data_IF_894544475189
#
_entry.id   IF_894544475189
#
_cell.length_a   1.000
_cell.length_b   1.000
_cell.length_c   1.000
_cell.angle_alpha   90.00
_cell.angle_beta   90.00
_cell.angle_gamma   90.00
#
_symmetry.space_group_name_H-M   'P 1'
#
loop_
_entity.id
_entity.type
_entity.pdbx_description
1 polymer ?
#
# COMPACT_ATOMS: atom_id res chain seq x y z
N UNK A 1 77.29 37.43 47.02
CA UNK A 1 76.30 36.68 46.76
C UNK A 1 74.82 36.53 46.54
N UNK A 2 74.42 37.82 47.47
CA UNK A 2 72.85 38.49 47.56
C UNK A 2 72.48 38.88 45.82
N UNK A 3 73.45 39.20 45.01
CA UNK A 3 72.93 40.01 44.17
C UNK A 3 72.84 38.59 42.87
N UNK A 4 73.28 37.74 43.16
CA UNK A 4 73.30 36.31 41.75
C UNK A 4 71.83 35.61 42.28
N UNK A 5 71.78 34.99 43.57
CA UNK A 5 70.43 34.92 44.18
C UNK A 5 69.18 35.70 44.06
N UNK A 6 69.31 37.37 43.99
CA UNK A 6 67.91 38.42 43.83
C UNK A 6 67.26 37.75 41.79
N UNK A 7 68.67 37.71 41.07
CA UNK A 7 68.27 37.54 40.01
C UNK A 7 68.15 36.14 39.25
N UNK A 8 68.40 34.95 40.35
CA UNK A 8 67.56 34.05 39.67
C UNK A 8 66.19 33.61 40.18
N UNK A 9 65.90 34.38 41.15
CA UNK A 9 64.42 34.44 42.17
C UNK A 9 63.58 35.16 40.93
N UNK A 10 64.01 36.34 40.64
CA UNK A 10 63.11 36.86 39.97
C UNK A 10 62.87 36.39 38.41
N UNK A 11 64.09 35.69 37.69
CA UNK A 11 63.94 34.45 36.37
C UNK A 11 62.78 33.91 36.93
N UNK A 12 62.96 33.01 38.06
CA UNK A 12 61.81 32.08 38.20
C UNK A 12 60.64 33.01 38.47
N UNK A 13 60.67 34.14 38.92
CA UNK A 13 59.41 34.56 39.41
C UNK A 13 58.49 34.89 37.65
N UNK A 14 59.28 35.13 36.68
CA UNK A 14 58.91 35.05 35.26
C UNK A 14 58.90 33.73 35.02
N UNK A 15 59.11 33.33 34.55
CA UNK A 15 58.94 31.84 33.91
C UNK A 15 57.14 31.42 34.96
N UNK A 16 56.96 31.64 36.21
CA UNK A 16 56.26 31.21 36.85
C UNK A 16 54.53 32.22 36.54
N UNK A 17 54.71 33.36 35.78
CA UNK A 17 53.93 34.39 35.17
C UNK A 17 53.79 34.06 34.08
N UNK A 18 54.58 33.66 33.26
CA UNK A 18 54.08 33.26 31.60
C UNK A 18 53.73 31.66 31.54
N UNK A 19 53.91 30.74 32.50
CA UNK A 19 53.02 29.65 33.02
C UNK A 19 51.78 29.65 33.32
N UNK A 20 51.68 30.51 34.46
CA UNK A 20 50.26 31.14 34.62
C UNK A 20 48.93 31.64 33.48
N UNK A 21 49.99 32.86 32.59
CA UNK A 21 49.06 33.13 31.18
C UNK A 21 48.84 32.11 31.23
N UNK A 22 49.70 30.98 30.39
CA UNK A 22 49.75 30.32 29.52
C UNK A 22 48.35 29.07 30.08
N UNK A 23 48.37 29.07 30.90
CA UNK A 23 47.09 27.85 31.74
C UNK A 23 46.04 28.87 31.48
N UNK A 24 46.04 30.23 31.56
CA UNK A 24 44.92 30.80 31.65
C UNK A 24 44.32 30.50 30.23
N UNK A 25 45.11 30.88 29.66
CA UNK A 25 44.84 30.42 27.57
C UNK A 25 44.02 29.42 27.89
N UNK A 26 44.77 28.46 28.21
CA UNK A 26 44.13 27.10 27.79
C UNK A 26 43.07 26.82 28.74
N UNK A 27 42.40 27.25 29.65
CA UNK A 27 41.85 26.90 30.32
C UNK A 27 40.37 27.75 29.82
N UNK A 28 40.88 29.25 28.91
CA UNK A 28 39.54 29.69 28.07
C UNK A 28 39.46 29.10 27.17
N UNK A 29 39.96 28.55 26.13
CA UNK A 29 40.51 27.26 24.94
C UNK A 29 39.71 26.54 25.72
N UNK A 30 39.35 25.79 26.94
CA UNK A 30 39.15 24.58 26.90
C UNK A 30 37.02 24.93 26.94
N UNK A 31 36.97 26.08 27.93
CA UNK A 31 35.90 26.57 28.52
C UNK A 31 34.99 26.65 26.94
N UNK A 32 35.29 27.25 26.25
CA UNK A 32 34.80 27.85 24.89
C UNK A 32 34.62 26.48 24.01
N UNK A 33 35.55 25.19 23.77
CA UNK A 33 35.50 24.25 23.43
C UNK A 33 34.22 23.48 24.16
N UNK A 34 34.01 23.07 25.45
CA UNK A 34 33.06 22.33 26.41
C UNK A 34 31.88 22.93 25.74
N UNK A 35 31.67 24.20 25.70
CA UNK A 35 30.57 25.27 25.54
C UNK A 35 30.06 24.83 23.60
N UNK A 36 30.67 24.75 22.92
CA UNK A 36 30.55 24.80 21.54
C UNK A 36 29.82 23.01 21.39
N UNK A 37 30.78 21.95 22.40
CA UNK A 37 30.19 20.40 22.63
C UNK A 37 29.02 20.51 23.20
N UNK A 38 28.93 20.70 24.27
CA UNK A 38 27.21 21.05 24.50
C UNK A 38 26.23 21.36 23.53
N UNK A 39 26.58 22.52 23.13
CA UNK A 39 25.32 23.10 21.81
C UNK A 39 25.07 21.91 20.78
N UNK A 40 26.50 21.10 20.34
CA UNK A 40 26.32 20.16 19.51
C UNK A 40 25.56 18.72 19.66
N UNK A 41 25.41 18.76 21.12
CA UNK A 41 25.26 17.49 22.04
C UNK A 41 23.81 17.42 22.11
N UNK A 42 23.36 18.98 22.64
CA UNK A 42 21.94 19.48 22.35
C UNK A 42 21.50 19.26 21.13
N UNK A 43 21.81 19.57 19.94
CA UNK A 43 21.57 20.32 18.67
C UNK A 43 21.03 18.22 18.37
N UNK A 44 21.99 17.16 18.71
CA UNK A 44 21.87 15.78 18.22
C UNK A 44 20.90 15.27 18.70
N UNK A 45 20.40 15.81 20.00
CA UNK A 45 19.34 15.38 20.76
C UNK A 45 18.10 15.69 19.91
N UNK A 46 18.36 17.08 19.58
CA UNK A 46 16.47 17.49 19.12
C UNK A 46 16.75 16.91 17.62
N UNK A 47 17.92 16.55 17.02
CA UNK A 47 17.57 15.93 15.74
C UNK A 47 17.06 14.42 15.92
N UNK A 48 17.75 13.58 16.80
CA UNK A 48 17.52 12.42 16.92
C UNK A 48 15.84 12.36 17.34
N UNK A 49 15.41 12.99 18.16
CA UNK A 49 14.13 13.38 18.38
C UNK A 49 12.92 13.33 17.38
N UNK A 50 12.98 14.62 16.19
CA UNK A 50 12.70 14.71 14.84
C UNK A 50 12.90 13.72 13.96
N UNK A 51 13.67 12.73 13.75
CA UNK A 51 14.39 11.93 13.45
C UNK A 51 13.21 10.17 14.18
N UNK A 52 12.66 10.26 15.06
CA UNK A 52 12.07 9.41 15.18
C UNK A 52 10.91 9.74 15.44
N UNK A 53 10.37 11.52 15.14
CA UNK A 53 8.77 11.44 14.82
C UNK A 53 8.60 11.33 13.22
N UNK A 54 9.19 11.55 12.82
CA UNK A 54 9.45 11.54 11.27
C UNK A 54 9.28 10.13 10.85
N UNK A 55 9.81 8.77 11.65
CA UNK A 55 9.91 7.80 11.61
C UNK A 55 8.65 6.61 11.90
N UNK A 56 7.91 7.29 12.50
CA UNK A 56 6.78 7.25 13.09
C UNK A 56 6.05 7.31 12.29
N UNK A 57 5.71 8.84 11.54
CA UNK A 57 4.97 9.15 10.78
C UNK A 57 4.90 8.68 9.62
N UNK A 58 5.96 8.08 9.07
CA UNK A 58 6.34 7.40 8.07
C UNK A 58 5.66 5.77 8.14
N UNK A 59 5.71 5.49 8.89
CA UNK A 59 5.01 4.30 9.37
C UNK A 59 3.48 4.28 9.53
N UNK A 60 2.77 5.25 10.12
CA UNK A 60 1.69 5.43 9.78
C UNK A 60 1.19 5.87 8.86
N UNK A 61 1.51 6.55 7.83
CA UNK A 61 1.19 7.37 6.33
C UNK A 61 1.37 5.63 5.58
N UNK A 62 2.28 4.73 5.36
CA UNK A 62 2.62 3.42 4.92
C UNK A 62 1.15 2.50 5.18
N UNK A 63 0.82 2.48 6.52
CA UNK A 63 -0.14 1.86 7.31
C UNK A 63 -1.44 2.68 6.45
N UNK A 64 -2.05 3.12 6.61
CA UNK A 64 -3.45 4.16 6.42
C UNK A 64 -2.75 4.13 4.41
N UNK A 65 -1.76 4.01 3.76
CA UNK A 65 -1.47 3.79 2.25
C UNK A 65 -1.97 1.92 2.08
N UNK A 66 -1.66 1.65 2.84
CA UNK A 66 -2.17 -0.19 2.81
C UNK A 66 -3.86 -0.54 2.67
N UNK A 67 -4.38 0.35 3.89
CA UNK A 67 -5.71 0.18 4.37
C UNK A 67 -6.89 1.27 3.20
N UNK A 68 -5.88 1.69 2.31
CA UNK A 68 -6.68 2.56 1.31
C UNK A 68 -6.69 1.46 -0.22
N UNK A 69 -5.35 0.66 -0.19
CA UNK A 69 -5.44 -0.23 -1.24
C UNK A 69 -6.43 -1.14 -0.41
N UNK A 70 -6.37 -2.08 0.50
CA UNK A 70 -7.31 -2.53 0.62
C UNK A 70 -8.62 -2.38 0.40
N UNK A 71 -9.10 -1.79 0.80
CA UNK A 71 -10.82 -0.97 0.52
C UNK A 71 -11.01 -0.90 -1.03
N UNK A 72 -9.96 -0.46 -1.26
CA UNK A 72 -10.16 -0.59 -3.17
C UNK A 72 -9.86 -1.86 -3.82
N UNK A 73 -9.21 -3.05 -3.30
CA UNK A 73 -9.29 -4.27 -3.62
C UNK A 73 -10.31 -4.81 -3.59
N UNK A 74 -11.46 -4.84 -2.14
CA UNK A 74 -12.20 -5.32 -1.91
C UNK A 74 -13.30 -4.68 -2.57
N UNK A 75 -13.68 -3.18 -3.14
CA UNK A 75 -14.61 -2.42 -3.88
C UNK A 75 -14.43 -3.68 -4.88
N UNK A 76 -13.41 -3.86 -5.70
CA UNK A 76 -13.34 -4.03 -7.12
C UNK A 76 -13.87 -5.48 -7.04
N UNK A 77 -13.41 -6.29 -5.85
CA UNK A 77 -13.84 -7.85 -6.04
C UNK A 77 -15.24 -7.76 -5.66
N UNK A 78 -15.65 -6.94 -5.27
CA UNK A 78 -17.10 -7.08 -4.60
C UNK A 78 -17.72 -6.68 -6.40
N UNK A 79 -17.48 -5.82 -6.89
CA UNK A 79 -18.00 -5.54 -8.28
C UNK A 79 -17.69 -6.96 -9.24
N UNK A 80 -16.77 -7.16 -9.43
CA UNK A 80 -16.32 -8.15 -9.83
C UNK A 80 -17.15 -9.63 -9.94
N UNK A 81 -17.10 -10.04 -8.74
CA UNK A 81 -18.33 -10.92 -8.57
C UNK A 81 -19.49 -11.02 -8.77
N UNK A 82 -20.09 -9.39 -8.44
CA UNK A 82 -21.67 -9.10 -8.76
C UNK A 82 -21.21 -9.18 -10.47
N UNK A 83 -20.72 -8.80 -11.47
CA UNK A 83 -20.45 -8.81 -12.94
C UNK A 83 -20.46 -10.49 -12.83
N UNK A 84 -19.81 -11.37 -12.61
CA UNK A 84 -19.63 -12.20 -12.93
C UNK A 84 -20.60 -13.81 -12.72
N UNK A 85 -21.59 -12.87 -11.61
CA UNK A 85 -22.77 -13.79 -11.57
C UNK A 85 -23.74 -13.36 -12.30
N UNK A 86 -23.50 -12.13 -12.80
CA UNK A 86 -24.84 -11.53 -14.16
C UNK A 86 -24.43 -12.41 -15.33
N UNK A 87 -23.26 -12.48 -15.72
CA UNK A 87 -22.68 -12.79 -17.03
C UNK A 87 -23.05 -14.55 -16.94
N UNK A 88 -22.92 -14.83 -15.97
CA UNK A 88 -23.67 -16.63 -15.67
C UNK A 88 -25.50 -16.56 -16.01
N UNK A 89 -25.60 -15.79 -15.32
CA UNK A 89 -27.34 -15.71 -15.26
C UNK A 89 -27.40 -15.72 -16.87
N UNK A 90 -27.25 -14.63 -17.19
CA UNK A 90 -27.27 -14.60 -18.93
C UNK A 90 -27.29 -14.90 -19.78
N UNK A 91 -26.28 -15.61 -19.59
CA UNK A 91 -25.52 -17.05 -20.20
C UNK A 91 -26.28 -17.78 -20.17
N UNK A 92 -26.84 -18.26 -19.06
CA UNK A 92 -28.05 -19.39 -18.73
C UNK A 92 -29.20 -19.49 -19.89
N UNK A 93 -29.53 -17.97 -19.45
CA UNK A 93 -30.63 -17.49 -20.17
C UNK A 93 -30.65 -17.57 -22.00
N UNK A 94 -29.53 -17.09 -22.31
CA UNK A 94 -29.06 -17.43 -23.86
C UNK A 94 -29.16 -18.88 -24.39
N UNK A 95 -28.61 -19.52 -23.42
CA UNK A 95 -28.65 -21.04 -23.35
C UNK A 95 -29.74 -21.59 -23.44
N UNK A 96 -30.46 -21.39 -22.42
CA UNK A 96 -32.59 -21.56 -22.77
C UNK A 96 -33.37 -20.95 -23.42
N UNK A 97 -32.94 -20.08 -24.03
CA UNK A 97 -33.69 -19.64 -25.00
C UNK A 97 -32.55 -20.10 -26.82
N UNK A 98 -32.05 -20.37 -26.77
CA UNK A 98 -31.17 -21.34 -27.50
C UNK A 98 -31.85 -22.63 -27.78
N UNK A 99 -31.76 -23.37 -27.05
CA UNK A 99 -32.51 -24.65 -26.95
C UNK A 99 -34.06 -24.88 -27.23
N UNK A 100 -34.28 -23.41 -26.79
CA UNK A 100 -35.87 -23.12 -27.02
C UNK A 100 -36.00 -23.23 -28.10
N UNK A 101 -35.49 -22.40 -29.33
CA UNK A 101 -35.57 -21.99 -30.33
C UNK A 101 -35.11 -23.13 -31.06
N UNK A 102 -33.91 -24.12 -31.12
CA UNK A 102 -33.52 -25.50 -31.30
C UNK A 102 -35.02 -26.40 -31.61
N UNK A 103 -35.47 -26.13 -30.17
CA UNK A 103 -36.49 -27.20 -30.24
C UNK A 103 -38.23 -26.85 -30.84
N UNK A 104 -38.57 -24.98 -31.08
CA UNK A 104 -39.51 -25.24 -31.67
C UNK A 104 -38.91 -25.36 -33.30
N UNK A 105 -38.01 -25.11 -33.69
CA UNK A 105 -37.22 -25.33 -35.45
C UNK A 105 -37.60 -27.17 -36.29
N UNK A 106 -37.23 -27.83 -34.36
CA UNK A 106 -37.63 -29.18 -34.80
C UNK A 106 -38.81 -29.47 -34.81
N UNK A 107 -40.22 -29.17 -34.39
CA UNK A 107 -41.40 -28.43 -34.21
C UNK A 107 -41.96 -28.82 -35.56
N UNK A 108 -41.28 -27.31 -36.19
CA UNK A 108 -42.00 -27.06 -37.60
C UNK A 108 -40.98 -27.81 -38.54
N UNK A 109 -39.68 -27.95 -38.52
CA UNK A 109 -39.64 -29.51 -39.40
C UNK A 109 -40.26 -30.68 -39.74
N UNK A 110 -40.42 -31.11 -38.36
CA UNK A 110 -41.37 -32.08 -38.23
C UNK A 110 -42.82 -31.87 -38.91
N UNK A 111 -43.41 -31.00 -38.79
CA UNK A 111 -44.43 -30.66 -39.19
C UNK A 111 -44.96 -30.79 -40.69
N UNK A 112 -43.51 -30.06 -40.98
CA UNK A 112 -43.40 -29.58 -42.66
C UNK A 112 -43.29 -30.86 -43.13
N UNK A 113 -42.28 -32.02 -42.67
CA UNK A 113 -41.99 -33.08 -43.59
C UNK A 113 -43.29 -33.89 -43.50
N UNK A 114 -44.64 -33.98 -42.51
CA UNK A 114 -45.75 -34.72 -42.34
C UNK A 114 -46.49 -35.00 -43.70
N UNK A 115 -46.87 -36.57 -43.51
CA UNK A 115 -47.36 -36.98 -45.12
C UNK A 115 -48.95 -36.59 -44.83
N UNK A 116 -48.95 -36.84 -46.68
CA UNK A 116 -50.62 -36.42 -46.92
C UNK A 116 -51.48 -37.06 -45.96
N UNK A 117 -51.13 -38.52 -45.59
CA UNK A 117 -51.69 -39.24 -45.00
C UNK A 117 -51.86 -38.85 -43.31
N UNK A 118 -51.04 -38.30 -42.54
CA UNK A 118 -51.11 -38.06 -41.68
C UNK A 118 -52.15 -36.29 -41.51
N UNK A 119 -52.08 -35.86 -42.24
CA UNK A 119 -53.20 -35.03 -42.27
C UNK A 119 -54.73 -35.45 -42.01
N UNK A 120 -55.00 -36.40 -43.10
CA UNK A 120 -56.32 -37.45 -43.16
C UNK A 120 -56.27 -37.84 -41.94
N UNK A 121 -55.71 -38.92 -41.20
CA UNK A 121 -55.64 -39.44 -39.90
C UNK A 121 -55.54 -38.37 -38.76
N UNK A 122 -55.26 -37.05 -39.04
CA UNK A 122 -54.96 -36.00 -37.85
C UNK A 122 -54.03 -36.62 -36.62
N UNK A 123 -52.88 -37.50 -37.19
CA UNK A 123 -51.80 -37.71 -36.52
C UNK A 123 -50.42 -36.86 -36.57
N UNK A 124 -50.34 -36.43 -34.87
CA UNK A 124 -48.87 -34.73 -34.88
C UNK A 124 -47.82 -36.21 -34.99
N UNK A 125 -46.94 -34.79 -35.27
CA UNK A 125 -45.38 -35.76 -34.89
C UNK A 125 -45.53 -35.15 -33.27
N UNK A 126 -44.43 -36.18 -32.20
CA UNK A 126 -44.48 -36.24 -31.04
C UNK A 126 -44.01 -34.76 -30.79
N UNK A 127 -43.01 -33.83 -31.41
CA UNK A 127 -42.52 -32.93 -31.05
C UNK A 127 -43.58 -31.85 -30.93
N UNK A 128 -44.78 -31.61 -31.77
CA UNK A 128 -45.76 -30.74 -31.87
C UNK A 128 -46.73 -31.08 -30.47
N UNK A 129 -46.81 -32.61 -29.93
CA UNK A 129 -47.59 -33.25 -28.79
C UNK A 129 -47.06 -32.73 -27.75
N UNK A 130 -45.51 -32.75 -27.56
CA UNK A 130 -44.85 -31.91 -26.81
C UNK A 130 -44.78 -30.34 -26.43
N UNK A 131 -45.04 -29.73 -27.71
CA UNK A 131 -44.89 -28.12 -28.03
C UNK A 131 -46.10 -27.80 -26.60
N UNK A 132 -47.35 -28.83 -27.28
CA UNK A 132 -48.61 -28.37 -27.16
C UNK A 132 -48.57 -28.56 -25.54
N UNK A 133 -48.19 -29.45 -24.90
CA UNK A 133 -47.88 -30.02 -23.43
C UNK A 133 -47.43 -29.02 -23.18
N UNK A 134 -46.50 -28.40 -23.49
CA UNK A 134 -45.12 -27.21 -22.32
C UNK A 134 -46.02 -26.26 -22.48
N UNK A 135 -47.08 -25.60 -23.48
CA UNK A 135 -47.83 -24.39 -23.66
C UNK A 135 -48.96 -23.95 -22.84
#
# INVERSE_FOLDING_TARGET
MKKKDKKEDSDKDQIIIKLEEKIHYQNQALNRINEKLSQCLDRLGEIRQEKEILENKIKELEIREMDFKLLKHDKLQNDYDKMNHRAQVTKKQLDDARNHILFLEKVLQDMENRSMMDYIKKRYPESWVEYKNRS
#
